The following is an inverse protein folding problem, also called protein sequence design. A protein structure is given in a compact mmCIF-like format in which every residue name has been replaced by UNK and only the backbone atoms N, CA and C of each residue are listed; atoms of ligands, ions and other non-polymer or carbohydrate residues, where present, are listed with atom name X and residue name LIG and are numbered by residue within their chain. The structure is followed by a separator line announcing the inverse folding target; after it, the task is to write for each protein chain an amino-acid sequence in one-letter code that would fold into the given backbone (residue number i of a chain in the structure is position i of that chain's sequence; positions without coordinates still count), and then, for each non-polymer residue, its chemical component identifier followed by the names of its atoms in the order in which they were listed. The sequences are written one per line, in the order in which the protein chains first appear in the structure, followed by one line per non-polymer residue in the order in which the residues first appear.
data_IF_250762468288
#
_entry.id   IF_250762468288
#
_cell.length_a   1.000
_cell.length_b   1.000
_cell.length_c   1.000
_cell.angle_alpha   90.00
_cell.angle_beta   90.00
_cell.angle_gamma   90.00
#
_symmetry.space_group_name_H-M   'P 1'
#
loop_
_entity.id
_entity.type
_entity.pdbx_description
1 polymer ?
#
# COMPACT_ATOMS: atom_id res chain seq x y z
N UNK A 1 -16.59 6.49 -3.27
CA UNK A 1 -15.42 6.18 -3.74
C UNK A 1 -14.94 7.52 -4.46
N UNK A 2 -13.81 8.01 -4.40
CA UNK A 2 -13.27 9.60 -5.10
C UNK A 2 -12.21 9.00 -5.96
N UNK A 3 -13.16 9.24 -7.15
CA UNK A 3 -11.91 8.79 -8.92
C UNK A 3 -10.81 9.89 -8.70
N UNK A 4 -10.12 10.06 -8.25
CA UNK A 4 -8.42 10.54 -8.49
C UNK A 4 -7.97 10.69 -9.84
N UNK A 5 -7.79 9.47 -10.61
CA UNK A 5 -7.01 9.22 -11.79
C UNK A 5 -8.07 8.60 -13.25
N UNK A 6 -7.48 8.77 -14.25
CA UNK A 6 -8.41 7.71 -15.07
C UNK A 6 -8.58 6.12 -14.78
N UNK A 7 -7.52 5.42 -14.01
CA UNK A 7 -7.80 4.15 -13.81
C UNK A 7 -7.36 3.86 -12.03
N UNK A 8 -7.73 4.71 -11.33
CA UNK A 8 -7.92 4.95 -9.93
C UNK A 8 -8.00 5.73 -9.38
N UNK A 9 -8.96 5.11 -8.20
CA UNK A 9 -9.67 5.46 -7.19
C UNK A 9 -9.11 5.53 -5.52
N UNK A 10 -9.92 6.27 -5.24
CA UNK A 10 -9.91 5.59 -3.38
C UNK A 10 -10.90 5.85 -2.39
N UNK A 11 -10.80 4.80 -1.80
CA UNK A 11 -11.63 4.41 -0.65
C UNK A 11 -11.88 5.67 0.10
N UNK A 12 -13.40 5.87 0.25
CA UNK A 12 -13.19 6.99 1.29
C UNK A 12 -12.36 7.10 2.84
N UNK A 13 -11.84 7.77 3.70
CA UNK A 13 -11.21 7.85 4.38
C UNK A 13 -11.51 7.07 5.75
N UNK A 14 -10.80 6.32 6.74
CA UNK A 14 -11.47 5.91 7.90
C UNK A 14 -10.63 6.64 9.18
N UNK A 15 -11.44 6.63 9.90
CA UNK A 15 -10.30 6.93 11.41
C UNK A 15 -9.98 5.47 12.27
N UNK A 16 -8.93 5.30 12.29
CA UNK A 16 -8.40 3.66 13.13
C UNK A 16 -8.09 4.22 14.24
N UNK A 17 -7.33 5.18 14.47
CA UNK A 17 -7.24 5.54 15.72
C UNK A 17 -6.62 6.50 16.33
N UNK A 18 -7.36 7.30 17.02
CA UNK A 18 -7.25 8.98 17.18
C UNK A 18 -7.38 10.08 16.17
N UNK A 19 -6.24 10.69 16.00
CA UNK A 19 -6.39 11.15 14.29
C UNK A 19 -5.78 10.78 13.36
N UNK A 20 -5.69 9.05 13.36
CA UNK A 20 -5.36 8.35 12.55
C UNK A 20 -6.15 8.24 11.73
N UNK A 21 -5.58 8.29 9.82
CA UNK A 21 -6.56 8.24 9.29
C UNK A 21 -5.73 7.07 8.34
N UNK A 22 -6.75 5.68 7.32
CA UNK A 22 -6.35 4.89 6.80
C UNK A 22 -7.15 4.78 5.72
N UNK A 23 -6.70 4.52 4.70
CA UNK A 23 -6.81 4.58 3.08
C UNK A 23 -6.77 3.51 2.54
N UNK A 24 -7.76 2.70 1.07
CA UNK A 24 -7.05 2.10 0.74
C UNK A 24 -7.55 2.47 -1.16
N UNK A 25 -6.89 1.76 -1.91
CA UNK A 25 -6.84 2.16 -3.62
C UNK A 25 -7.65 1.36 -4.26
N UNK A 26 -8.53 1.50 -5.39
CA UNK A 26 -8.56 0.60 -5.87
C UNK A 26 -8.55 1.12 -7.89
N UNK A 27 -7.49 0.48 -8.17
CA UNK A 27 -6.05 0.53 -9.38
C UNK A 27 -7.24 -0.29 -10.41
N UNK A 28 -7.33 0.24 -11.43
CA UNK A 28 -7.78 -0.44 -12.95
C UNK A 28 -6.91 -0.49 -13.69
N UNK A 29 -5.93 -1.96 -13.96
CA UNK A 29 -5.64 -2.02 -15.24
C UNK A 29 -6.12 -2.52 -16.48
N UNK A 30 -5.24 -2.67 -17.55
CA UNK A 30 -6.53 -3.37 -18.54
C UNK A 30 -7.02 -4.99 -18.50
N UNK A 31 -5.89 -5.65 -17.46
CA UNK A 31 -5.87 -6.83 -17.50
C UNK A 31 -6.61 -7.09 -15.86
N UNK A 32 -6.89 -6.41 -15.38
CA UNK A 32 -7.18 -7.03 -13.73
C UNK A 32 -7.79 -5.54 -12.73
N UNK A 33 -8.32 -5.71 -12.05
CA UNK A 33 -8.64 -4.83 -10.86
C UNK A 33 -8.38 -5.31 -9.89
N UNK A 34 -7.63 -4.15 -9.09
CA UNK A 34 -6.87 -4.27 -7.76
C UNK A 34 -7.47 -3.71 -6.83
N UNK A 35 -7.34 -4.49 -5.53
CA UNK A 35 -7.52 -3.17 -4.03
C UNK A 35 -6.10 -3.32 -3.58
N UNK A 36 -6.13 -1.79 -3.02
CA UNK A 36 -4.60 -2.27 -2.17
C UNK A 36 -5.17 -1.70 -0.75
N UNK A 37 -4.43 -1.78 0.38
CA UNK A 37 -4.76 -1.99 1.27
C UNK A 37 -6.36 -2.62 1.70
N UNK A 38 -6.71 -2.91 2.89
CA UNK A 38 -8.30 -3.07 3.87
C UNK A 38 -9.02 -1.89 4.24
N UNK A 39 -10.09 -2.43 4.14
CA UNK A 39 -10.81 -1.24 4.55
C UNK A 39 -12.20 -1.50 5.47
N UNK A 40 -12.90 -1.07 6.19
CA UNK A 40 -14.10 -1.79 7.31
C UNK A 40 -15.17 -1.28 6.65
N UNK A 41 -15.13 -0.20 5.70
CA UNK A 41 -16.71 0.00 5.97
C UNK A 41 -17.20 -0.65 4.64
N UNK A 42 -17.91 -1.84 4.92
CA UNK A 42 -18.31 -2.65 3.42
C UNK A 42 -19.33 -2.02 2.87
N UNK A 43 -19.72 -0.73 3.28
CA UNK A 43 -20.96 -0.17 2.09
C UNK A 43 -20.48 0.44 0.82
N UNK A 44 -18.84 0.25 0.71
CA UNK A 44 -18.05 0.71 -0.54
C UNK A 44 -17.97 -0.38 -1.32
N UNK A 45 -18.00 -1.99 -0.75
CA UNK A 45 -17.97 -2.74 -1.58
C UNK A 45 -18.99 -2.61 -2.48
N UNK A 46 -20.37 -2.34 -2.58
CA UNK A 46 -21.35 -2.50 -3.94
C UNK A 46 -20.89 -1.16 -4.89
N UNK A 47 -19.89 -0.18 -4.66
CA UNK A 47 -19.38 0.98 -5.34
C UNK A 47 -18.32 -0.21 -6.33
N UNK A 48 -17.76 -0.86 -5.90
CA UNK A 48 -16.20 -1.75 -6.09
C UNK A 48 -16.92 -2.67 -7.29
N UNK A 49 -18.48 -3.30 -6.79
CA UNK A 49 -18.85 -4.54 -7.63
C UNK A 49 -19.36 -3.69 -9.28
N UNK A 50 -19.97 -2.34 -9.11
CA UNK A 50 -20.29 -1.43 -10.23
C UNK A 50 -19.37 -1.03 -10.85
N UNK A 51 -17.95 -0.89 -10.32
CA UNK A 51 -16.77 -1.11 -11.22
C UNK A 51 -16.60 -1.98 -11.97
N UNK A 52 -16.71 -3.40 -11.40
CA UNK A 52 -16.31 -4.48 -12.10
C UNK A 52 -15.79 -5.26 -11.79
N UNK A 53 -16.08 -5.26 -10.10
CA UNK A 53 -15.61 -6.26 -9.33
C UNK A 53 -14.05 -5.83 -8.91
N UNK A 54 -13.59 -6.90 -7.98
CA UNK A 54 -11.77 -6.73 -7.61
C UNK A 54 -11.82 -8.32 -7.65
N UNK A 55 -10.37 -8.30 -8.98
CA UNK A 55 -9.81 -9.24 -8.72
C UNK A 55 -8.78 -10.16 -7.80
N UNK A 56 -8.05 -9.07 -7.42
CA UNK A 56 -6.83 -9.55 -6.55
C UNK A 56 -6.88 -8.11 -5.76
N UNK A 57 -6.47 -8.95 -3.92
CA UNK A 57 -6.40 -7.66 -3.13
C UNK A 57 -5.34 -7.73 -2.28
N UNK A 58 -4.46 -7.02 -2.34
CA UNK A 58 -3.20 -6.21 -1.84
C UNK A 58 -3.47 -6.24 -0.50
N UNK A 59 -2.72 -6.96 0.89
CA UNK A 59 -2.44 -6.04 1.85
C UNK A 59 -0.76 -5.70 2.11
N UNK A 60 -0.84 -4.64 2.16
CA UNK A 60 0.34 -4.06 2.46
C UNK A 60 1.43 -4.30 3.28
N UNK A 61 0.54 -4.55 4.78
CA UNK A 61 1.33 -5.28 5.95
C UNK A 61 0.35 -6.27 7.07
N UNK A 62 1.08 -6.40 7.84
CA UNK A 62 0.26 -7.37 9.13
C UNK A 62 -0.99 -6.80 10.01
N UNK A 63 -0.47 -5.10 9.72
CA UNK A 63 -2.02 -4.07 10.48
C UNK A 63 -3.14 -4.05 9.73
N UNK A 64 -3.34 -4.49 8.26
CA UNK A 64 -4.49 -4.53 7.94
C UNK A 64 -5.18 -5.41 8.03
N UNK A 65 -4.53 -6.58 8.87
CA UNK A 65 -5.66 -7.73 9.47
C UNK A 65 -6.46 -7.20 10.42
N UNK A 66 -7.57 -7.24 9.90
CA UNK A 66 -8.35 -6.77 11.39
C UNK A 66 -10.01 -7.80 10.61
N UNK A 67 -10.80 -7.61 12.04
CA UNK A 67 -11.64 -9.00 12.12
C UNK A 67 -12.94 -8.42 11.18
N UNK A 68 -12.62 -7.53 10.37
CA UNK A 68 -13.68 -7.09 9.47
C UNK A 68 -13.06 -7.32 7.64
N UNK A 69 -11.96 -8.07 7.83
CA UNK A 69 -11.21 -8.71 6.77
C UNK A 69 -11.40 -9.77 6.00
N UNK A 70 -12.38 -10.90 6.85
CA UNK A 70 -12.82 -12.03 6.78
C UNK A 70 -13.92 -11.60 5.84
N UNK A 71 -14.88 -10.82 6.52
CA UNK A 71 -16.15 -9.91 5.62
C UNK A 71 -15.85 -9.00 4.25
N UNK A 72 -15.46 -8.85 4.33
CA UNK A 72 -14.40 -8.13 3.08
C UNK A 72 -14.22 -9.28 2.29
N UNK A 73 -13.33 -10.15 2.40
CA UNK A 73 -12.78 -11.18 1.60
C UNK A 73 -13.69 -11.98 0.79
N UNK A 74 -14.87 -12.28 1.58
CA UNK A 74 -16.24 -12.72 1.53
C UNK A 74 -16.80 -12.34 0.42
N UNK A 75 -17.68 -10.65 0.52
CA UNK A 75 -18.18 -9.83 0.14
C UNK A 75 -17.33 -9.61 -1.64
N UNK A 76 -15.99 -9.33 -1.81
CA UNK A 76 -15.61 -9.14 -3.22
C UNK A 76 -15.21 -10.49 -4.24
N UNK A 77 -15.28 -11.40 -3.44
CA UNK A 77 -14.87 -13.07 -3.63
C UNK A 77 -13.24 -12.54 -3.98
N UNK A 78 -12.34 -11.90 -4.08
CA UNK A 78 -11.28 -11.62 -4.51
C UNK A 78 -9.94 -12.26 -4.00
N UNK A 79 -8.91 -12.61 -5.01
CA UNK A 79 -7.89 -13.35 -4.48
C UNK A 79 -6.98 -12.29 -3.23
N UNK A 80 -6.41 -12.98 -1.82
CA UNK A 80 -6.23 -12.26 -0.81
C UNK A 80 -4.51 -12.68 -1.42
N UNK A 81 -3.89 -11.86 -1.31
CA UNK A 81 -2.18 -11.40 -1.24
C UNK A 81 -1.45 -10.59 -0.42
N UNK A 82 -0.45 -10.94 -0.01
CA UNK A 82 0.00 -10.95 1.15
C UNK A 82 1.73 -11.33 0.76
N UNK A 83 2.74 -10.47 1.46
CA UNK A 83 3.74 -11.27 1.44
C UNK A 83 3.68 -12.84 2.16
N UNK A 84 4.87 -13.74 2.01
CA UNK A 84 4.58 -15.04 2.94
C UNK A 84 5.28 -14.45 4.68
N UNK A 85 5.88 -13.39 4.79
CA UNK A 85 6.16 -13.21 5.93
C UNK A 85 4.77 -12.87 7.33
N UNK A 86 3.63 -12.22 6.29
CA UNK A 86 2.25 -11.64 7.28
C UNK A 86 1.90 -13.04 7.30
N UNK A 87 1.66 -14.39 7.33
CA UNK A 87 1.36 -15.44 7.28
C UNK A 87 1.28 -15.90 8.47
N UNK A 88 2.11 -15.36 9.42
CA UNK A 88 2.27 -15.64 11.19
C UNK A 88 1.27 -14.95 11.47
N UNK A 89 1.23 -13.79 11.26
CA UNK A 89 -0.30 -12.86 11.83
C UNK A 89 -1.72 -12.81 11.58
N UNK A 90 -1.73 -14.38 11.03
CA UNK A 90 -2.98 -14.95 10.17
C UNK A 90 -3.51 -15.65 11.63
N UNK A 91 -4.64 -15.43 12.25
CA UNK A 91 -5.02 -16.71 13.24
C UNK A 91 -6.86 -16.42 13.40
N UNK A 92 -7.30 -17.19 12.80
CA UNK A 92 -8.39 -17.95 12.53
C UNK A 92 -8.91 -18.52 10.78
N UNK A 93 -9.93 -17.93 11.00
CA UNK A 93 -10.47 -18.51 8.93
C UNK A 93 -10.31 -17.71 7.97
N UNK A 94 -9.86 -16.65 8.15
CA UNK A 94 -9.74 -16.04 6.78
C UNK A 94 -7.52 -16.12 7.28
N UNK A 95 -7.48 -16.26 5.48
CA UNK A 95 -6.06 -17.13 5.35
C UNK A 95 -5.52 -16.07 3.80
N UNK A 96 -4.49 -15.60 3.76
CA UNK A 96 -4.15 -15.09 2.28
C UNK A 96 -4.15 -16.47 1.15
N UNK A 97 -4.28 -16.38 -0.13
CA UNK A 97 -5.26 -16.96 -1.45
C UNK A 97 -3.47 -18.01 -1.64
N UNK A 98 -2.75 -16.44 -1.93
CA UNK A 98 -1.43 -16.23 -2.67
C UNK A 98 -0.51 -15.42 -1.26
N UNK A 99 1.00 -16.05 -1.46
CA UNK A 99 1.79 -15.43 -0.65
C UNK A 99 3.02 -15.43 -1.52
N UNK A 100 3.13 -13.80 -1.58
CA UNK A 100 4.63 -13.96 -2.30
C UNK A 100 6.09 -14.18 -1.70
N UNK A 101 6.81 -14.76 -2.33
CA UNK A 101 7.82 -15.40 -1.75
C UNK A 101 9.14 -15.03 -2.22
N UNK A 102 9.69 -14.66 -1.17
CA UNK A 102 11.36 -13.78 -1.50
C UNK A 102 10.77 -12.27 -2.03
N UNK A 103 12.27 -12.00 -2.62
CA UNK A 103 12.48 -10.26 -2.25
C UNK A 103 12.09 -9.53 -3.18
N UNK A 104 11.43 -9.94 -4.58
CA UNK A 104 10.74 -9.54 -5.96
C UNK A 104 11.63 -8.56 -6.43
N UNK A 105 11.26 -7.75 -6.99
CA UNK A 105 10.12 -7.49 -7.28
C UNK A 105 9.22 -8.44 -7.87
N UNK A 106 7.88 -8.43 -7.83
CA UNK A 106 6.99 -9.19 -8.28
C UNK A 106 5.90 -8.49 -9.59
N UNK A 107 6.58 -9.00 -10.62
CA UNK A 107 6.30 -8.12 -12.06
C UNK A 107 4.60 -8.85 -12.47
N UNK A 108 3.65 -8.03 -12.72
CA UNK A 108 2.76 -8.04 -13.43
C UNK A 108 2.20 -8.14 -14.67
N UNK A 109 1.83 -8.64 -15.74
CA UNK A 109 1.70 -8.33 -17.12
C UNK A 109 1.29 -7.38 -17.64
N UNK A 110 0.56 -6.44 -16.87
CA UNK A 110 0.05 -5.16 -16.83
C UNK A 110 1.59 -4.32 -16.40
N UNK A 111 2.41 -4.40 -15.99
CA UNK A 111 3.58 -3.80 -15.42
C UNK A 111 3.14 -3.17 -14.15
N UNK A 112 2.06 -3.69 -13.23
CA UNK A 112 2.22 -3.78 -11.87
C UNK A 112 3.06 -4.11 -11.16
N UNK A 113 3.51 -4.09 -10.29
CA UNK A 113 4.83 -4.49 -9.26
C UNK A 113 4.54 -4.60 -7.91
N UNK A 114 4.30 -5.94 -6.92
CA UNK A 114 4.80 -5.65 -5.93
C UNK A 114 6.24 -5.83 -5.43
N UNK A 115 6.61 -4.85 -4.59
CA UNK A 115 8.02 -4.87 -4.30
C UNK A 115 8.13 -4.92 -2.61
N UNK A 116 8.84 -5.94 -2.28
CA UNK A 116 9.06 -6.43 -1.04
C UNK A 116 9.84 -5.00 -0.75
N UNK A 117 9.32 -4.31 0.87
CA UNK A 117 10.03 -3.15 1.38
C UNK A 117 9.92 -3.40 2.89
N UNK A 118 11.02 -4.21 3.31
CA UNK A 118 10.87 -4.59 4.93
C UNK A 118 11.28 -3.49 5.53
N UNK A 119 11.07 -3.33 6.57
CA UNK A 119 11.83 -2.09 7.81
C UNK A 119 10.62 -1.21 8.70
N UNK A 120 9.58 -0.87 7.71
CA UNK A 120 8.07 -0.85 8.60
C UNK A 120 7.80 -2.03 9.60
N UNK A 121 7.30 -3.46 9.07
CA UNK A 121 7.17 -4.35 9.82
C UNK A 121 8.14 -5.15 8.62
N UNK A 122 8.52 -6.98 8.58
CA UNK A 122 9.54 -7.83 8.33
C UNK A 122 8.51 -8.19 7.01
N UNK A 123 7.12 -7.43 6.93
CA UNK A 123 6.28 -8.08 6.07
C UNK A 123 5.48 -6.93 5.10
N UNK A 124 6.45 -5.83 4.95
CA UNK A 124 5.57 -5.01 3.84
C UNK A 124 5.97 -5.23 2.66
N UNK A 125 4.83 -4.39 2.08
CA UNK A 125 5.11 -4.54 0.62
C UNK A 125 4.71 -2.91 0.58
N UNK A 126 5.88 -2.02 -1.26
CA UNK A 126 5.01 -1.30 -1.78
C UNK A 126 4.23 -1.63 -3.32
N UNK A 127 3.83 -0.91 -3.66
CA UNK A 127 2.88 -1.17 -4.95
C UNK A 127 3.35 0.16 -6.13
N UNK A 128 3.86 -0.73 -7.09
CA UNK A 128 4.69 0.08 -8.45
C UNK A 128 3.47 0.34 -9.43
N UNK A 129 2.71 0.85 -10.09
CA UNK A 129 2.34 0.63 -11.19
C UNK A 129 2.38 1.82 -12.31
N UNK A 130 3.04 2.29 -13.28
CA UNK A 130 3.50 3.20 -14.82
C UNK A 130 2.15 3.00 -15.23
N UNK A 131 1.32 3.73 -15.00
CA UNK A 131 -0.27 3.67 -15.58
C UNK A 131 -0.13 4.06 -17.17
N UNK A 132 -0.48 3.90 -17.90
CA UNK A 132 -0.68 3.67 -19.33
C UNK A 132 -1.60 5.04 -19.59
N UNK A 133 -2.66 5.82 -18.56
CA UNK A 133 -2.79 7.10 -18.36
C UNK A 133 -1.35 8.35 -18.00
N UNK A 134 -0.69 8.10 -17.94
CA UNK A 134 0.56 8.69 -18.08
C UNK A 134 1.44 9.62 -16.58
N UNK A 135 0.58 8.40 -15.77
CA UNK A 135 1.18 9.04 -14.37
C UNK A 135 2.13 7.95 -13.67
N UNK A 136 2.76 7.39 -12.97
CA UNK A 136 3.81 6.41 -12.18
C UNK A 136 3.18 6.47 -10.82
N UNK A 137 2.60 5.28 -10.33
CA UNK A 137 1.75 5.16 -8.79
C UNK A 137 2.74 5.11 -8.15
N UNK A 138 2.45 5.28 -6.98
CA UNK A 138 3.78 4.60 -6.11
C UNK A 138 3.11 4.25 -4.83
N UNK A 139 2.35 3.46 -4.73
CA UNK A 139 0.97 2.85 -3.12
C UNK A 139 2.34 2.39 -2.32
N UNK A 140 2.71 3.60 -0.82
CA UNK A 140 3.79 3.01 0.08
C UNK A 140 3.51 2.09 1.02
N UNK A 141 2.09 1.95 1.47
CA UNK A 141 1.56 1.20 2.59
C UNK A 141 2.22 2.05 3.89
N UNK A 142 2.77 1.59 4.53
CA UNK A 142 2.95 1.89 5.68
C UNK A 142 4.63 2.80 6.13
N UNK A 143 5.60 2.39 4.74
CA UNK A 143 6.88 2.83 4.56
C UNK A 143 6.86 3.97 4.71
N UNK A 144 5.97 4.66 4.28
CA UNK A 144 6.47 6.48 4.12
C UNK A 144 5.30 6.46 4.49
N UNK A 145 4.44 7.49 5.83
CA UNK A 145 3.46 8.36 5.66
C UNK A 145 3.16 9.64 5.65
N UNK A 146 2.38 10.28 5.82
CA UNK A 146 1.97 11.76 5.65
C UNK A 146 1.69 11.80 7.14
N UNK A 147 2.30 12.72 7.87
CA UNK A 147 2.05 13.75 9.12
C UNK A 147 2.03 15.24 8.99
N UNK A 148 0.72 15.87 8.82
CA UNK A 148 0.44 17.53 8.90
C UNK A 148 0.92 17.97 7.34
N UNK A 149 1.26 16.86 6.23
CA UNK A 149 1.69 17.41 5.51
C UNK A 149 3.22 16.94 5.06
N UNK A 150 3.87 16.06 5.81
CA UNK A 150 5.49 15.90 5.71
C UNK A 150 5.44 14.41 6.22
N UNK A 151 5.99 13.96 5.26
CA UNK A 151 6.92 12.43 5.00
C UNK A 151 6.74 12.18 6.27
N UNK A 152 6.87 11.02 6.65
CA UNK A 152 7.56 10.05 7.86
C UNK A 152 7.47 8.82 7.69
N UNK A 153 8.75 8.34 8.56
CA UNK A 153 8.59 6.93 8.79
C UNK A 153 8.31 6.43 10.01
N UNK A 154 8.24 4.96 10.09
CA UNK A 154 7.71 4.46 11.07
C UNK A 154 8.30 3.10 11.33
N UNK A 155 8.95 2.59 12.54
CA UNK A 155 9.39 1.55 12.53
C UNK A 155 8.60 0.51 13.78
N UNK A 156 8.23 -0.70 13.36
CA UNK A 156 7.13 -1.15 14.00
C UNK A 156 8.37 -2.89 14.90
N UNK A 157 9.38 -2.64 15.61
CA UNK A 157 10.08 -3.55 15.53
C UNK A 157 9.31 -4.85 16.39
N UNK A 158 8.19 -4.78 16.73
CA UNK A 158 7.47 -5.90 17.85
C UNK A 158 7.02 -7.00 16.66
N UNK A 159 7.43 -5.81 15.60
CA UNK A 159 6.49 -6.79 13.93
C UNK A 159 7.56 -7.04 13.33
N UNK A 160 9.14 -6.63 13.53
CA UNK A 160 10.19 -7.51 12.91
C UNK A 160 11.00 -6.40 11.89
N UNK A 161 9.94 -5.12 12.17
CA UNK A 161 10.85 -3.77 11.56
C UNK A 161 11.84 -3.32 12.22
N UNK A 162 13.01 -3.02 11.03
CA UNK A 162 14.00 -2.07 11.70
C UNK A 162 14.74 -0.97 10.80
N UNK A 163 15.67 -0.21 11.26
CA UNK A 163 16.26 0.64 10.49
C UNK A 163 17.05 0.20 9.71
N UNK A 164 17.37 -0.57 9.62
CA UNK A 164 18.40 -0.88 8.18
C UNK A 164 17.86 -1.52 6.95
N UNK A 165 17.07 -2.01 7.65
CA UNK A 165 15.99 -2.57 6.22
C UNK A 165 15.24 -1.67 5.63
N UNK A 166 14.86 -0.48 6.56
CA UNK A 166 14.05 0.55 6.01
C UNK A 166 14.88 1.46 5.46
N UNK A 167 15.81 1.71 5.61
CA UNK A 167 16.84 2.56 4.91
C UNK A 167 17.27 1.62 3.27
N UNK A 168 17.37 0.68 3.37
CA UNK A 168 17.70 -0.50 2.51
C UNK A 168 16.53 -0.05 1.17
N UNK A 169 15.22 -0.37 2.06
CA UNK A 169 14.09 -0.26 0.92
C UNK A 169 13.79 1.14 0.19
N UNK A 170 13.76 2.07 1.13
CA UNK A 170 13.80 3.35 0.43
C UNK A 170 14.71 3.73 -0.58
N UNK A 171 16.27 3.30 -0.01
CA UNK A 171 17.08 3.24 -1.52
C UNK A 171 16.63 2.48 -2.60
N UNK A 172 15.86 1.12 -2.92
CA UNK A 172 15.60 0.78 -3.59
C UNK A 172 14.13 1.18 -4.43
N UNK A 173 13.48 1.93 -3.62
CA UNK A 173 12.17 2.68 -3.95
C UNK A 173 12.52 4.33 -4.87
N UNK A 174 13.56 4.72 -4.30
CA UNK A 174 14.26 6.33 -4.62
C UNK A 174 14.71 5.75 -6.43
N UNK A 175 15.32 4.74 -6.93
CA UNK A 175 15.64 4.51 -8.01
C UNK A 175 14.56 4.25 -9.31
N UNK A 176 12.97 4.09 -8.62
CA UNK A 176 11.55 4.43 -9.66
C UNK A 176 11.47 5.78 -9.61
N UNK A 177 11.26 5.82 -10.99
CA UNK A 177 10.15 6.75 -11.51
C UNK A 177 9.11 7.42 -11.47
N UNK A 178 8.75 8.42 -9.84
CA UNK A 178 7.38 8.07 -9.19
C UNK A 178 7.20 9.13 -9.42
N UNK A 179 5.53 9.66 -9.58
CA UNK A 179 4.86 11.06 -10.52
C UNK A 179 3.79 11.07 -9.21
N UNK A 180 3.31 10.00 -8.63
CA UNK A 180 2.18 10.55 -7.58
C UNK A 180 2.31 9.14 -6.25
N UNK A 181 2.45 10.03 -4.90
CA UNK A 181 2.88 8.71 -3.83
C UNK A 181 1.06 8.57 -2.90
N UNK A 182 1.20 7.37 -3.07
CA UNK A 182 -0.32 7.26 -2.58
C UNK A 182 0.13 6.36 -1.59
N UNK A 183 0.08 6.90 -0.05
CA UNK A 183 0.12 6.11 1.02
C UNK A 183 -1.20 5.74 1.94
N UNK A 184 -0.53 4.66 3.07
CA UNK A 184 -2.34 3.86 2.88
C UNK A 184 -2.36 4.37 4.60
N UNK A 185 -2.04 5.26 4.98
CA UNK A 185 -1.98 5.95 6.33
C UNK A 185 -1.62 7.84 6.49
N UNK A 186 -2.06 8.40 7.22
CA UNK A 186 -2.24 10.09 7.40
C UNK A 186 -2.36 9.83 9.07
N UNK A 187 -2.12 10.69 9.30
CA UNK A 187 -2.31 11.97 10.40
C UNK A 187 -2.87 13.45 9.83
N UNK A 188 -3.62 13.61 10.52
CA UNK A 188 -4.50 15.07 9.93
C UNK A 188 -4.88 14.95 8.71
N UNK A 189 -4.74 16.45 7.94
CA UNK A 189 -4.82 16.63 6.58
C UNK A 189 -4.01 15.45 5.54
N UNK A 190 -4.99 14.80 5.03
CA UNK A 190 -4.71 13.86 4.03
C UNK A 190 -4.63 14.50 2.35
N UNK A 191 -3.53 14.36 1.46
CA UNK A 191 -3.71 15.32 0.20
C UNK A 191 -2.55 14.12 -1.22
N UNK A 192 -3.09 13.68 -1.53
CA UNK A 192 -2.76 12.94 -2.58
C UNK A 192 -1.14 13.66 -3.44
N UNK A 193 0.29 13.00 -3.03
CA UNK A 193 1.48 14.34 -3.30
C UNK A 193 1.80 13.45 -4.67
N UNK A 194 1.67 14.55 -5.52
CA UNK A 194 2.34 14.72 -6.84
C UNK A 194 4.25 15.14 -6.48
N UNK A 195 4.86 14.66 -7.31
CA UNK A 195 6.51 14.79 -7.47
C UNK A 195 6.71 14.53 -8.42
N UNK A 196 7.98 15.54 -8.51
CA UNK A 196 8.79 15.39 -10.12
C UNK A 196 10.08 14.52 -9.57
N UNK A 197 10.87 14.40 -10.21
CA UNK A 197 11.85 12.79 -10.02
C UNK A 197 12.69 13.92 -8.81
N UNK A 198 13.65 15.04 -9.19
CA UNK A 198 14.70 15.81 -8.34
C UNK A 198 13.43 15.89 -6.58
N UNK A 199 12.16 16.12 -6.65
CA UNK A 199 11.56 15.80 -5.17
C UNK A 199 11.97 14.21 -4.57
N UNK A 200 10.98 13.65 -5.55
CA UNK A 200 11.04 12.15 -5.00
C UNK A 200 12.51 11.77 -4.60
N UNK A 201 13.67 12.39 -5.02
CA UNK A 201 14.80 11.83 -5.03
C UNK A 201 15.22 12.61 -3.62
N UNK A 202 14.95 13.91 -3.40
CA UNK A 202 15.29 14.51 -1.98
C UNK A 202 14.16 14.12 -0.83
N UNK A 203 13.33 13.73 -1.37
CA UNK A 203 12.52 13.18 -0.13
C UNK A 203 12.81 11.76 0.24
N UNK A 204 13.46 11.00 -0.43
CA UNK A 204 14.42 9.63 0.05
C UNK A 204 15.45 9.92 0.45
N UNK A 205 16.15 10.75 0.02
CA UNK A 205 17.39 10.86 0.65
C UNK A 205 17.44 11.68 2.10
N UNK A 206 16.35 12.79 2.64
CA UNK A 206 16.10 13.02 3.62
C UNK A 206 15.61 11.55 4.69
N UNK A 207 14.96 11.10 4.08
CA UNK A 207 14.29 9.89 5.09
C UNK A 207 15.45 9.02 5.53
N UNK A 208 16.14 8.66 4.49
CA UNK A 208 17.06 7.67 4.83
C UNK A 208 18.30 7.98 5.32
N UNK A 209 18.58 9.45 5.61
CA UNK A 209 19.80 10.45 6.34
C UNK A 209 19.32 10.14 7.74
N UNK A 210 17.68 10.20 7.86
CA UNK A 210 17.01 10.10 8.99
C UNK A 210 17.03 8.93 10.05
N UNK A 211 17.15 8.12 9.19
CA UNK A 211 17.46 6.94 9.55
C UNK A 211 18.30 5.96 9.77
N UNK A 212 19.62 6.83 9.66
CA UNK A 212 20.93 6.69 9.68
C UNK A 212 21.48 7.11 10.83
N UNK A 213 21.32 8.12 11.29
CA UNK A 213 21.48 8.97 12.41
C UNK A 213 21.00 8.25 13.80
#
# INVERSE_FOLDING_TARGET
MNKIYADLWQVPMEKRFGTLLSHAYFLKTPDRNILISAFENLSEAAQLRELGGIDEHYLTHNHEISEGLSELKLILGSTLIGHENIQKFFSGDVQPDLLLQGSGPFVGTDGFQAIYTPGHTDNNLCFYYPSPAGKNYLFTGDTIYLDNGRFKTLIMSSDGGNKQELAASLRNLRELPVDVILCSVAMGNYEIVEVTQPEWHALMDEKIAELER
#
